data_IF_204972769233
#
_entry.id   IF_204972769233
#
_cell.length_a   1.000
_cell.length_b   1.000
_cell.length_c   1.000
_cell.angle_alpha   90.00
_cell.angle_beta   90.00
_cell.angle_gamma   90.00
#
_symmetry.space_group_name_H-M   'P 1'
#
loop_
_entity.id
_entity.type
_entity.pdbx_description
1 polymer ?
#
# COMPACT_ATOMS: atom_id res chain seq x y z
N UNK A 1 17.13 -1.86 34.67
CA UNK A 1 16.51 -1.49 33.32
C UNK A 1 15.74 -1.84 33.31
N UNK A 2 14.43 -1.38 32.67
CA UNK A 2 12.92 -1.95 32.02
C UNK A 2 13.51 -1.62 30.50
N UNK A 3 13.55 -2.72 29.74
CA UNK A 3 13.74 -2.64 28.71
C UNK A 3 12.45 -2.28 28.06
N UNK A 4 12.27 -0.91 27.55
CA UNK A 4 10.89 -0.75 26.75
C UNK A 4 10.26 -1.93 25.96
N UNK A 5 9.26 -1.74 25.86
CA UNK A 5 8.74 -3.18 24.65
C UNK A 5 8.66 -2.79 23.12
N UNK A 6 9.18 -3.41 22.77
CA UNK A 6 9.44 -2.94 21.24
C UNK A 6 8.05 -2.99 20.31
N UNK A 7 7.59 -1.92 19.42
CA UNK A 7 6.99 -1.74 18.93
C UNK A 7 6.37 -3.07 17.78
N UNK A 8 5.05 -3.20 17.76
CA UNK A 8 4.74 -4.56 16.95
C UNK A 8 4.80 -4.04 15.36
N UNK A 9 4.63 -5.43 14.82
CA UNK A 9 4.84 -5.08 13.28
C UNK A 9 4.13 -4.06 12.28
N UNK A 10 2.42 -3.81 13.34
CA UNK A 10 1.88 -2.96 12.49
C UNK A 10 2.40 -1.21 12.50
N UNK A 11 3.12 -1.51 14.03
CA UNK A 11 3.15 -0.51 14.39
C UNK A 11 5.07 0.13 13.67
N UNK A 12 5.10 -0.69 13.55
CA UNK A 12 6.69 -0.32 12.73
C UNK A 12 6.58 0.06 10.88
N UNK A 13 5.41 -1.04 10.63
CA UNK A 13 4.71 -0.53 9.12
C UNK A 13 4.78 0.87 8.88
N UNK A 14 3.67 1.27 10.10
CA UNK A 14 3.26 2.24 9.83
C UNK A 14 4.33 3.79 9.92
N UNK A 15 5.30 3.74 10.80
CA UNK A 15 6.00 4.43 11.34
C UNK A 15 6.89 4.46 10.11
N UNK A 16 7.38 3.22 9.42
CA UNK A 16 8.31 3.52 8.29
C UNK A 16 7.53 3.91 7.11
N UNK A 17 6.22 3.82 6.45
CA UNK A 17 5.72 4.31 5.82
C UNK A 17 5.61 6.22 6.20
N UNK A 18 5.61 6.23 7.21
CA UNK A 18 5.20 7.83 7.77
C UNK A 18 6.75 8.07 7.23
N UNK A 19 8.05 7.76 7.56
CA UNK A 19 9.45 8.11 7.15
C UNK A 19 9.82 8.53 5.75
N UNK A 20 8.11 7.72 4.71
CA UNK A 20 8.64 8.45 3.43
C UNK A 20 7.83 9.45 2.40
N UNK A 21 7.25 10.07 3.58
CA UNK A 21 6.46 11.63 3.41
C UNK A 21 7.15 12.04 2.82
N UNK A 22 6.96 12.69 2.36
CA UNK A 22 7.83 13.82 0.94
C UNK A 22 8.74 12.87 0.22
N UNK A 23 8.46 11.99 -0.10
CA UNK A 23 9.29 11.59 -1.33
C UNK A 23 8.74 12.02 -2.83
N UNK A 24 8.89 12.66 -3.34
CA UNK A 24 8.45 12.77 -4.75
C UNK A 24 7.52 11.25 -5.60
N UNK A 25 7.02 11.32 -6.32
CA UNK A 25 5.84 10.64 -6.93
C UNK A 25 7.19 10.26 -8.15
N UNK A 26 7.44 8.73 -8.26
CA UNK A 26 8.31 8.83 -9.85
C UNK A 26 7.66 7.10 -10.01
N UNK A 27 7.25 6.85 -11.38
CA UNK A 27 6.84 5.50 -11.42
C UNK A 27 7.78 4.90 -11.95
N UNK A 28 7.69 3.34 -11.10
CA UNK A 28 8.29 2.26 -10.77
C UNK A 28 9.16 2.84 -9.94
N UNK A 29 9.60 3.87 -9.32
CA UNK A 29 10.51 3.92 -8.37
C UNK A 29 10.24 3.42 -7.07
N UNK A 30 11.34 3.34 -6.24
CA UNK A 30 10.96 2.62 -4.67
C UNK A 30 12.27 2.77 -4.03
N UNK A 31 12.76 4.50 -4.23
CA UNK A 31 13.56 4.86 -2.94
C UNK A 31 13.57 6.09 -2.02
N UNK A 32 13.45 6.27 -0.88
CA UNK A 32 12.85 7.09 -0.28
C UNK A 32 13.86 8.37 -0.19
N UNK A 33 13.14 9.58 -0.03
CA UNK A 33 13.25 10.68 -0.29
C UNK A 33 13.55 11.09 -1.89
N UNK A 34 14.43 9.90 -2.43
CA UNK A 34 14.71 10.71 -4.25
C UNK A 34 13.11 9.91 -5.23
N UNK A 35 12.32 8.85 -4.46
CA UNK A 35 10.83 8.84 -5.76
C UNK A 35 10.62 7.40 -5.22
N UNK A 36 9.17 7.06 -5.17
CA UNK A 36 8.00 6.59 -5.68
C UNK A 36 7.18 6.23 -6.24
N UNK A 37 6.66 5.22 -6.27
CA UNK A 37 4.93 5.68 -6.49
C UNK A 37 4.34 4.70 -5.55
N UNK A 38 2.93 4.27 -5.87
CA UNK A 38 2.19 3.60 -4.85
C UNK A 38 2.75 2.14 -4.17
N UNK A 39 2.81 1.82 -5.25
CA UNK A 39 3.70 -0.14 -5.46
C UNK A 39 5.36 0.05 -4.53
N UNK A 40 5.90 1.06 -5.06
CA UNK A 40 6.99 1.40 -4.35
C UNK A 40 7.35 1.95 -3.27
N UNK A 41 6.02 2.55 -2.58
CA UNK A 41 6.56 2.90 -1.47
C UNK A 41 6.06 1.64 -0.07
N UNK A 42 5.35 0.45 -1.13
CA UNK A 42 4.87 -0.84 -0.16
C UNK A 42 5.85 -1.52 -0.36
N UNK A 43 6.66 -1.78 -0.98
CA UNK A 43 8.13 -2.40 -1.65
C UNK A 43 8.99 -1.82 -0.93
N UNK A 44 9.12 -0.55 -0.42
CA UNK A 44 10.36 0.22 0.28
C UNK A 44 9.92 -0.35 1.72
N UNK A 45 8.88 -0.26 2.37
CA UNK A 45 8.75 -0.72 3.80
C UNK A 45 8.72 -2.18 3.93
N UNK A 46 8.59 -3.10 3.13
CA UNK A 46 9.22 -4.25 2.88
C UNK A 46 10.26 -4.17 3.33
N UNK A 47 11.36 -3.87 2.33
CA UNK A 47 12.55 -3.81 2.69
C UNK A 47 12.90 -3.39 4.08
N UNK A 48 12.42 -2.42 4.70
CA UNK A 48 13.16 -2.14 5.91
C UNK A 48 12.29 -2.55 6.95
N UNK A 49 11.13 -3.20 7.03
CA UNK A 49 11.05 -4.44 8.11
C UNK A 49 10.84 -5.98 7.76
N UNK A 50 11.17 -6.31 7.03
CA UNK A 50 11.69 -7.57 6.40
C UNK A 50 13.03 -8.11 5.93
N UNK A 51 13.49 -7.16 5.01
CA UNK A 51 14.75 -7.04 4.02
C UNK A 51 14.43 -7.50 2.92
N UNK A 52 14.96 -8.29 2.17
CA UNK A 52 14.47 -8.38 0.58
C UNK A 52 13.51 -8.54 0.45
N UNK A 53 13.10 -8.00 -1.14
CA UNK A 53 11.84 -8.14 -1.56
C UNK A 53 11.51 -9.48 -2.05
N UNK A 54 10.77 -10.41 -1.94
CA UNK A 54 10.33 -11.44 -2.37
C UNK A 54 10.44 -12.22 -4.08
N UNK A 55 10.09 -11.18 -4.18
CA UNK A 55 10.43 -11.10 -5.92
C UNK A 55 10.56 -9.91 -6.28
N UNK A 56 11.23 -9.71 -7.82
CA UNK A 56 11.25 -8.92 -8.54
C UNK A 56 10.07 -8.04 -9.57
N UNK A 57 9.79 -7.18 -9.20
CA UNK A 57 8.08 -6.31 -9.48
C UNK A 57 8.84 -6.17 -11.00
N UNK A 58 8.35 -6.64 -12.05
CA UNK A 58 8.34 -6.56 -13.47
C UNK A 58 8.27 -4.75 -14.25
N UNK A 59 8.93 -4.85 -15.06
CA UNK A 59 8.29 -2.88 -15.43
C UNK A 59 7.16 -3.23 -16.17
N UNK A 60 6.54 -2.24 -15.48
CA UNK A 60 4.78 -2.23 -15.56
C UNK A 60 4.43 -0.72 -16.25
N UNK A 61 3.47 -0.34 -17.12
CA UNK A 61 3.43 1.05 -17.76
C UNK A 61 1.82 1.46 -16.36
N UNK A 62 1.47 2.66 -16.66
CA UNK A 62 0.64 3.67 -15.83
C UNK A 62 -0.75 2.80 -15.63
N UNK A 63 -1.37 1.84 -16.81
CA UNK A 63 -1.93 1.20 -16.34
C UNK A 63 -2.21 -0.17 -17.05
N UNK A 64 -1.06 -0.58 -16.43
CA UNK A 64 -0.62 -2.46 -16.39
C UNK A 64 -2.14 -3.07 -15.81
N UNK A 65 -2.35 -2.48 -14.91
CA UNK A 65 -3.69 -3.39 -14.22
C UNK A 65 -4.76 -3.22 -14.83
N UNK A 66 -5.39 -2.25 -15.51
CA UNK A 66 -6.33 -2.43 -16.62
C UNK A 66 -5.94 -3.11 -17.18
N UNK A 67 -4.46 -3.36 -18.08
CA UNK A 67 -4.36 -3.41 -19.63
C UNK A 67 -4.60 -5.56 -19.18
N UNK A 68 -4.95 -5.37 -18.31
CA UNK A 68 -5.03 -6.87 -17.94
C UNK A 68 -5.54 -8.39 -18.74
N UNK A 69 -5.86 -9.68 -18.79
CA UNK A 69 -6.78 -10.71 -19.25
C UNK A 69 -7.97 -9.57 -18.02
N UNK A 70 -8.83 -9.77 -18.83
CA UNK A 70 -10.56 -10.19 -18.23
C UNK A 70 -10.99 -11.18 -16.78
N UNK A 71 -10.82 -10.50 -16.15
CA UNK A 71 -11.61 -11.30 -14.64
C UNK A 71 -9.89 -11.42 -13.72
N UNK A 72 -8.56 -11.07 -14.48
CA UNK A 72 -7.65 -11.00 -13.55
C UNK A 72 -7.07 -9.55 -12.96
N UNK A 73 -6.74 -9.78 -12.00
CA UNK A 73 -6.43 -8.70 -10.86
C UNK A 73 -4.73 -8.79 -10.13
N UNK A 74 -4.05 -8.05 -11.08
CA UNK A 74 -2.74 -8.42 -11.21
C UNK A 74 -2.11 -8.06 -9.83
N UNK A 75 -2.66 -6.74 -9.43
CA UNK A 75 -1.88 -5.95 -8.37
C UNK A 75 -2.18 -6.91 -6.66
N UNK A 76 -3.72 -7.40 -6.86
CA UNK A 76 -4.33 -8.01 -5.63
C UNK A 76 -3.54 -9.25 -6.11
N UNK A 77 -3.42 -10.14 -7.02
CA UNK A 77 -2.76 -11.43 -7.35
C UNK A 77 -1.35 -11.35 -6.31
N UNK A 78 -0.45 -10.17 -6.94
CA UNK A 78 0.97 -10.04 -6.23
C UNK A 78 1.10 -9.80 -4.71
N UNK A 79 0.25 -8.92 -4.43
CA UNK A 79 0.05 -8.90 -3.02
C UNK A 79 -0.40 -10.36 -2.13
N UNK A 80 -1.92 -10.90 -2.69
CA UNK A 80 -1.94 -12.51 -2.27
C UNK A 80 -1.14 -13.53 -2.26
N UNK A 81 0.30 -13.50 -3.23
CA UNK A 81 1.71 -13.95 -2.93
C UNK A 81 2.31 -14.02 -1.97
N UNK A 82 2.51 -12.76 -1.31
CA UNK A 82 3.37 -12.34 -0.26
C UNK A 82 2.64 -11.52 1.17
N UNK A 83 1.44 -11.01 1.01
CA UNK A 83 0.89 -10.87 1.76
C UNK A 83 -0.19 -11.08 2.71
N UNK A 84 -0.65 -11.10 3.58
CA UNK A 84 -1.49 -11.93 4.52
C UNK A 84 -2.89 -11.34 3.81
N UNK A 85 -3.97 -12.30 3.44
CA UNK A 85 -5.36 -11.18 3.50
C UNK A 85 -6.53 -11.30 4.67
N UNK A 86 -6.39 -10.09 4.57
CA UNK A 86 -7.37 -9.47 5.13
C UNK A 86 -8.96 -9.99 4.94
N UNK A 87 -10.31 -9.60 5.89
CA UNK A 87 -11.37 -9.88 4.86
C UNK A 87 -12.07 -8.70 4.34
N UNK A 88 -12.99 -8.78 3.05
CA UNK A 88 -13.06 -7.43 2.66
C UNK A 88 -13.20 -6.23 3.50
N UNK A 89 -12.40 -4.78 3.25
CA UNK A 89 -13.08 -3.92 3.95
C UNK A 89 -14.47 -3.29 4.25
N UNK A 90 -15.12 -3.40 5.12
CA UNK A 90 -16.50 -2.36 5.27
C UNK A 90 -16.20 -1.18 5.23
N UNK A 91 -17.33 -0.32 4.54
CA UNK A 91 -17.26 0.77 4.18
C UNK A 91 -17.26 1.88 5.93
N UNK A 92 -17.98 0.99 7.18
CA UNK A 92 -17.73 1.24 7.93
C UNK A 92 -16.80 1.23 9.12
N UNK A 93 -15.82 0.65 8.81
CA UNK A 93 -14.69 -0.28 9.59
C UNK A 93 -13.44 0.24 9.16
N UNK A 94 -12.92 0.69 10.28
CA UNK A 94 -11.84 0.91 10.34
C UNK A 94 -10.29 0.05 9.71
N UNK A 95 -9.58 0.23 8.67
CA UNK A 95 -8.79 -0.77 8.47
C UNK A 95 -7.61 -0.56 9.63
N UNK A 96 -7.58 -1.89 10.13
CA UNK A 96 -6.67 -2.13 10.78
C UNK A 96 -4.96 -1.51 10.32
N UNK A 97 -4.39 -0.92 11.34
CA UNK A 97 -2.77 -0.23 11.59
C UNK A 97 -1.96 -1.05 10.32
N UNK A 98 -1.50 -0.46 9.36
CA UNK A 98 -0.29 -1.28 9.18
C UNK A 98 -0.87 -2.23 7.53
N UNK A 99 -2.07 -2.16 7.88
CA UNK A 99 -2.60 -2.98 6.83
C UNK A 99 -2.34 -2.26 5.04
N UNK A 100 -2.33 -3.08 4.02
CA UNK A 100 -1.82 -2.30 2.74
C UNK A 100 -3.15 -2.55 1.99
N UNK A 101 -3.84 -1.82 1.92
CA UNK A 101 -5.07 -1.53 0.82
C UNK A 101 -4.84 -1.35 -0.44
N UNK A 102 -5.55 -2.04 -0.89
CA UNK A 102 -5.87 -1.73 -2.46
C UNK A 102 -7.09 -0.78 -3.19
N UNK A 103 -6.98 -0.37 -3.67
CA UNK A 103 -8.26 0.51 -4.56
C UNK A 103 -8.33 0.33 -6.59
N UNK A 104 -9.82 0.33 -6.54
CA UNK A 104 -9.98 0.29 -8.09
C UNK A 104 -10.70 1.52 -8.07
N UNK A 105 -10.79 2.60 -9.22
CA UNK A 105 -11.19 3.47 -9.57
C UNK A 105 -12.58 3.24 -10.26
N UNK A 106 -12.93 2.15 -10.77
CA UNK A 106 -13.94 2.14 -11.51
C UNK A 106 -14.71 0.79 -11.48
N UNK A 107 -15.56 0.52 -11.28
CA UNK A 107 -16.18 -0.72 -11.19
C UNK A 107 -15.93 -2.03 -11.99
N UNK A 108 -15.45 -2.50 -13.17
CA UNK A 108 -15.18 -3.27 -13.46
C UNK A 108 -13.50 -3.60 -14.03
N UNK A 109 -12.97 -2.65 -13.38
CA UNK A 109 -11.51 -2.91 -13.72
C UNK A 109 -10.74 -3.37 -11.96
N UNK A 110 -9.66 -4.02 -12.35
CA UNK A 110 -8.92 -4.61 -11.09
C UNK A 110 -7.91 -3.30 -10.09
N UNK A 111 -7.99 -3.70 -9.80
CA UNK A 111 -7.24 -2.43 -8.52
C UNK A 111 -6.05 -2.44 -9.35
N UNK A 112 -5.58 -0.34 -8.80
CA UNK A 112 -4.48 -0.12 -9.56
C UNK A 112 -3.96 0.75 -8.61
N UNK A 113 -4.25 1.06 -7.50
CA UNK A 113 -3.81 2.08 -6.36
C UNK A 113 -3.42 0.96 -5.35
N UNK A 114 -2.76 1.25 -4.59
CA UNK A 114 -2.33 0.92 -2.89
C UNK A 114 -1.79 2.11 -2.24
N UNK A 115 -2.50 1.65 -0.90
CA UNK A 115 -1.57 2.64 0.11
C UNK A 115 -1.44 1.81 1.74
N UNK A 116 -0.91 2.55 2.70
CA UNK A 116 -0.61 1.98 3.71
C UNK A 116 -1.95 2.75 4.81
N UNK A 117 -2.69 1.65 5.72
CA UNK A 117 -3.46 2.36 6.78
C UNK A 117 -2.76 2.46 8.17
N UNK A 118 -3.32 3.39 8.50
CA UNK A 118 -2.53 4.34 10.22
C UNK A 118 -3.37 3.35 11.32
N UNK A 119 -4.56 2.82 10.90
CA UNK A 119 -5.33 2.62 12.11
C UNK A 119 -6.04 4.15 12.99
N UNK A 120 -5.68 5.05 12.41
CA UNK A 120 -6.48 6.27 12.70
C UNK A 120 -7.15 7.17 11.90
N UNK A 121 -7.83 6.24 10.74
CA UNK A 121 -8.95 7.15 9.70
C UNK A 121 -7.99 7.61 8.72
N UNK A 122 -6.45 7.80 8.69
CA UNK A 122 -5.65 7.75 7.52
C UNK A 122 -5.11 6.70 6.69
N UNK A 123 -4.33 7.23 5.90
CA UNK A 123 -3.56 6.13 4.33
C UNK A 123 -2.33 6.87 4.86
N UNK A 124 -1.27 6.28 4.36
CA UNK A 124 -0.48 6.88 3.59
C UNK A 124 -0.19 6.43 1.95
N UNK A 125 -0.33 7.37 1.01
CA UNK A 125 0.27 6.74 -0.11
C UNK A 125 1.12 7.52 -0.86
N UNK A 126 2.01 6.92 -2.17
CA UNK A 126 1.83 8.30 -3.08
C UNK A 126 0.87 8.05 -4.45
N UNK A 127 1.15 9.39 -4.41
CA UNK A 127 -0.41 9.49 -5.80
C UNK A 127 0.55 10.13 -7.01
N UNK A 128 -0.21 9.95 -8.02
CA UNK A 128 0.36 10.79 -9.39
C UNK A 128 0.19 11.80 -9.29
N UNK A 129 1.64 13.00 -9.56
CA UNK A 129 1.72 14.31 -9.58
C UNK A 129 1.90 14.65 -7.66
N UNK A 130 2.22 14.26 -7.03
CA UNK A 130 2.55 14.57 -5.73
C UNK A 130 3.13 14.07 -4.86
N UNK A 131 3.73 14.17 -4.09
CA UNK A 131 5.11 13.58 -3.18
C UNK A 131 3.88 12.81 -1.98
N UNK A 132 4.57 11.43 -1.41
CA UNK A 132 4.01 10.43 -0.53
C UNK A 132 3.46 11.32 0.68
N UNK A 133 2.26 11.31 0.98
CA UNK A 133 1.51 11.70 2.02
C UNK A 133 0.50 11.23 3.03
N UNK A 134 0.38 11.38 4.07
CA UNK A 134 -1.11 10.74 4.64
C UNK A 134 -1.98 11.93 4.26
N UNK A 135 -3.04 11.20 4.21
CA UNK A 135 -4.63 11.32 3.93
C UNK A 135 -5.99 11.17 4.58
N UNK A 136 -6.75 11.97 4.75
CA UNK A 136 -8.20 11.19 5.84
C UNK A 136 -8.64 9.99 4.28
N UNK A 137 -8.88 9.06 5.21
CA UNK A 137 -9.41 7.46 4.47
C UNK A 137 -10.93 8.39 4.46
N UNK A 138 -11.22 8.89 3.48
CA UNK A 138 -12.77 9.74 3.09
C UNK A 138 -13.48 8.70 2.74
N UNK A 139 -14.71 9.07 2.37
CA UNK A 139 -15.99 8.04 2.06
C UNK A 139 -15.48 7.95 1.15
N UNK A 140 -14.90 8.63 -0.30
CA UNK A 140 -14.42 8.55 -1.36
C UNK A 140 -13.70 7.53 -1.53
N UNK A 141 -12.66 7.36 -0.96
CA UNK A 141 -11.79 6.14 -0.73
C UNK A 141 -12.13 4.66 -0.58
N UNK A 142 -13.24 4.82 0.66
CA UNK A 142 -13.49 3.96 0.74
C UNK A 142 -14.60 3.04 0.30
N UNK A 143 -14.98 3.90 -1.04
CA UNK A 143 -16.09 3.53 -1.98
C UNK A 143 -15.07 2.49 -2.80
N UNK A 144 -13.58 3.04 -2.89
CA UNK A 144 -12.67 2.59 -4.09
C UNK A 144 -12.23 1.54 -3.61
N UNK A 145 -11.85 0.87 -1.97
CA UNK A 145 -11.31 0.16 -1.69
C UNK A 145 -12.26 -1.17 -1.92
N UNK A 146 -10.92 -2.40 -2.28
CA UNK A 146 -11.27 -3.77 -2.54
C UNK A 146 -11.10 -4.70 -1.63
N UNK A 147 -9.46 -4.38 -1.47
CA UNK A 147 -8.74 -5.59 -1.19
C UNK A 147 -8.60 -4.77 0.47
N UNK A 148 -7.96 -5.68 1.14
CA UNK A 148 -6.98 -5.46 2.52
C UNK A 148 -5.88 -6.59 3.01
N UNK A 149 -4.40 -6.06 3.23
CA UNK A 149 -3.61 -7.23 3.28
C UNK A 149 -3.04 -6.57 4.67
N UNK A 150 -2.25 -7.60 5.35
CA UNK A 150 -1.41 -7.73 6.61
C UNK A 150 0.09 -8.07 5.99
N UNK A 151 0.73 -7.21 6.27
CA UNK A 151 2.44 -7.82 6.40
C UNK A 151 2.19 -8.79 7.31
N UNK A 152 3.16 -10.45 6.57
CA UNK A 152 3.47 -11.33 7.47
C UNK A 152 4.37 -11.37 8.64
#
# INVERSE_FOLDING_TARGET
MIALPQAGLPDRVVARARAWIGTPYRHQASLIGVGCDCLGLVRGVWREVHGPEPEVAPPYGASWAESAPRGSDPLAEAAGRHLVPLPRPDAGTEPEAGAVLLFAFRAHLPARHCAIATGAGTMIHAHDGAAVTEVALTRWWRRHLTHGFRFP
#
